data_IF_642661026200
#
_entry.id   IF_642661026200
#
_cell.length_a   1.000
_cell.length_b   1.000
_cell.length_c   1.000
_cell.angle_alpha   90.00
_cell.angle_beta   90.00
_cell.angle_gamma   90.00
#
_symmetry.space_group_name_H-M   'P 1'
#
loop_
_entity.id
_entity.type
_entity.pdbx_description
1 polymer ?
#
# COMPACT_ATOMS: atom_id res chain seq x y z
N UNK A 1 13.90 -17.86 -20.11
CA UNK A 1 13.63 -18.89 -18.66
C UNK A 1 14.49 -20.06 -19.42
N UNK A 2 15.57 -20.59 -17.82
CA UNK A 2 16.40 -21.71 -17.88
C UNK A 2 15.38 -23.23 -17.88
N UNK A 3 14.23 -22.88 -18.02
CA UNK A 3 13.36 -23.91 -18.00
C UNK A 3 12.30 -24.60 -16.58
N UNK A 4 13.08 -23.86 -15.44
CA UNK A 4 12.30 -23.97 -14.10
C UNK A 4 11.12 -23.17 -14.15
N UNK A 5 10.46 -22.74 -15.01
CA UNK A 5 8.99 -22.35 -15.06
C UNK A 5 8.92 -20.73 -14.40
N UNK A 6 9.91 -20.30 -13.63
CA UNK A 6 10.01 -18.93 -13.22
C UNK A 6 10.29 -18.25 -14.22
N UNK A 7 10.13 -16.98 -13.72
CA UNK A 7 10.82 -15.61 -14.55
C UNK A 7 11.96 -15.32 -14.47
N UNK A 8 13.10 -14.50 -15.57
CA UNK A 8 13.85 -13.95 -14.92
C UNK A 8 14.66 -12.80 -15.23
N UNK A 9 15.29 -12.16 -13.96
CA UNK A 9 15.65 -10.96 -14.87
C UNK A 9 16.13 -10.29 -16.05
N UNK A 10 16.05 -9.33 -16.87
CA UNK A 10 16.69 -8.69 -18.31
C UNK A 10 18.38 -9.57 -18.26
N UNK A 11 19.06 -9.46 -17.28
CA UNK A 11 20.29 -10.01 -17.34
C UNK A 11 20.39 -11.36 -16.99
N UNK A 12 19.61 -11.98 -16.87
CA UNK A 12 19.37 -13.90 -17.00
C UNK A 12 19.64 -14.03 -15.50
N UNK A 13 19.31 -13.47 -14.45
CA UNK A 13 19.26 -13.57 -12.99
C UNK A 13 17.84 -14.01 -12.46
N UNK A 14 17.74 -15.23 -11.47
CA UNK A 14 16.33 -15.33 -11.62
C UNK A 14 15.57 -14.19 -10.71
N UNK A 15 14.22 -14.15 -11.21
CA UNK A 15 13.34 -12.55 -10.35
C UNK A 15 12.99 -13.47 -9.25
N UNK A 16 13.00 -13.79 -7.85
CA UNK A 16 12.67 -14.00 -6.09
C UNK A 16 12.65 -12.16 -5.90
N UNK A 17 11.28 -12.35 -5.29
CA UNK A 17 10.58 -11.41 -4.47
C UNK A 17 10.67 -11.97 -2.94
N UNK A 18 11.37 -10.95 -2.30
CA UNK A 18 11.23 -10.99 -1.25
C UNK A 18 9.83 -10.23 -0.29
N UNK A 19 8.82 -11.21 0.50
CA UNK A 19 7.53 -10.79 1.43
C UNK A 19 7.71 -10.84 2.21
N UNK A 20 8.46 -10.17 3.17
CA UNK A 20 8.28 -9.83 4.73
C UNK A 20 7.05 -9.11 4.78
N UNK A 21 6.16 -9.72 6.02
CA UNK A 21 5.31 -9.20 6.72
C UNK A 21 5.56 -9.39 8.13
N UNK A 22 4.28 -9.06 8.77
CA UNK A 22 4.21 -9.23 10.04
C UNK A 22 2.74 -9.35 10.61
N UNK A 23 2.67 -10.36 11.36
CA UNK A 23 0.95 -10.72 11.79
C UNK A 23 -0.45 -9.64 12.41
N UNK A 24 0.33 -8.92 12.78
CA UNK A 24 0.01 -7.32 13.15
C UNK A 24 -0.65 -7.06 11.66
N UNK A 25 0.34 -6.98 11.33
CA UNK A 25 -0.34 -6.15 9.61
C UNK A 25 -1.33 -7.36 8.54
N UNK A 26 -1.40 -8.35 8.93
CA UNK A 26 -1.62 -8.90 7.52
C UNK A 26 -1.52 -10.63 8.53
N UNK A 27 -2.61 -11.86 7.96
CA UNK A 27 -2.67 -13.18 8.12
C UNK A 27 -1.48 -13.72 7.26
N UNK A 28 -0.82 -14.90 7.68
CA UNK A 28 0.50 -15.22 7.49
C UNK A 28 -0.21 -16.03 6.01
N UNK A 29 -1.45 -17.08 5.94
CA UNK A 29 -2.27 -17.66 5.14
C UNK A 29 -2.48 -16.95 3.76
N UNK A 30 -2.88 -15.71 4.19
CA UNK A 30 -3.14 -14.61 2.90
C UNK A 30 -1.87 -14.21 2.28
N UNK A 31 -0.45 -14.30 2.69
CA UNK A 31 0.58 -13.93 2.32
C UNK A 31 0.76 -15.48 1.38
N UNK A 32 0.77 -16.46 2.52
CA UNK A 32 1.07 -17.60 1.54
C UNK A 32 0.68 -17.69 0.35
N UNK A 33 -1.05 -17.65 0.03
CA UNK A 33 -1.65 -17.55 -1.19
C UNK A 33 -1.03 -16.40 -2.05
N UNK A 34 -1.29 -15.66 -1.73
CA UNK A 34 -0.72 -14.31 -2.77
C UNK A 34 1.26 -15.20 -3.81
N UNK A 35 1.86 -15.71 -2.33
CA UNK A 35 3.17 -16.36 -3.08
C UNK A 35 2.73 -17.21 -4.31
N UNK A 36 1.90 -17.90 -3.55
CA UNK A 36 1.57 -19.33 -4.52
C UNK A 36 0.47 -19.11 -6.00
N UNK A 37 -0.42 -18.25 -6.13
CA UNK A 37 -0.67 -17.84 -7.28
C UNK A 37 0.29 -16.80 -8.21
N UNK A 38 1.57 -16.14 -7.29
CA UNK A 38 2.64 -15.94 -8.25
C UNK A 38 3.07 -16.56 -8.58
N UNK A 39 3.82 -18.06 -7.54
CA UNK A 39 4.31 -19.00 -8.66
C UNK A 39 3.71 -19.67 -9.97
N UNK A 40 1.79 -19.91 -10.02
CA UNK A 40 1.03 -20.20 -11.25
C UNK A 40 1.64 -19.35 -12.04
N UNK A 41 2.01 -18.25 -12.17
CA UNK A 41 2.38 -17.48 -13.32
C UNK A 41 3.99 -17.20 -13.34
N UNK A 42 4.94 -18.15 -12.94
CA UNK A 42 5.94 -17.69 -12.56
C UNK A 42 6.99 -16.60 -11.83
N UNK A 43 6.33 -16.51 -11.36
CA UNK A 43 7.07 -15.00 -10.20
C UNK A 43 7.32 -16.10 -8.87
N UNK A 44 8.60 -16.09 -8.43
CA UNK A 44 8.77 -16.78 -7.27
C UNK A 44 9.27 -15.99 -6.61
N UNK A 45 8.54 -16.26 -4.84
CA UNK A 45 8.83 -15.47 -3.64
C UNK A 45 9.02 -15.99 -2.90
N UNK A 46 9.89 -16.22 -1.61
CA UNK A 46 10.22 -16.20 -0.78
C UNK A 46 9.29 -15.52 0.75
N UNK A 47 8.35 -15.94 0.99
CA UNK A 47 7.41 -15.71 2.23
C UNK A 47 8.07 -15.44 3.63
N UNK A 48 8.43 -14.55 4.28
CA UNK A 48 9.33 -14.55 5.68
C UNK A 48 8.51 -13.24 6.90
N UNK A 49 7.98 -14.06 7.74
CA UNK A 49 7.74 -13.76 9.02
C UNK A 49 8.71 -13.16 9.83
N UNK A 50 8.12 -12.06 10.01
CA UNK A 50 9.05 -11.15 10.49
C UNK A 50 8.39 -10.18 11.87
N UNK A 51 9.14 -10.06 13.21
CA UNK A 51 8.83 -8.99 13.94
C UNK A 51 8.07 -7.55 13.64
N UNK A 52 7.19 -7.10 14.25
CA UNK A 52 6.83 -5.90 13.59
C UNK A 52 8.13 -4.57 13.45
N UNK A 53 8.93 -4.61 14.63
CA UNK A 53 10.24 -3.71 14.73
C UNK A 53 11.04 -4.44 13.61
N UNK A 54 11.12 -5.15 13.28
CA UNK A 54 12.12 -6.10 12.24
C UNK A 54 11.41 -5.23 10.70
N UNK A 55 9.53 -5.31 10.84
CA UNK A 55 9.22 -5.01 9.40
C UNK A 55 9.92 -3.46 9.44
N UNK A 56 9.09 -2.76 10.16
CA UNK A 56 9.36 -1.05 10.02
C UNK A 56 11.08 -0.69 9.76
N UNK A 57 11.76 -1.39 10.05
CA UNK A 57 13.41 -1.29 10.15
C UNK A 57 13.79 -1.54 8.60
N UNK A 58 13.12 -2.46 8.03
CA UNK A 58 13.38 -2.92 6.80
C UNK A 58 12.62 -1.81 5.95
N UNK A 59 11.35 -1.36 6.20
CA UNK A 59 10.43 -0.59 5.41
C UNK A 59 11.09 0.30 5.46
N UNK A 60 11.47 1.03 6.53
CA UNK A 60 12.13 2.68 6.78
C UNK A 60 13.88 2.79 5.65
N UNK A 61 14.47 1.36 5.67
CA UNK A 61 15.65 1.49 5.16
C UNK A 61 15.46 0.72 3.55
N UNK A 62 14.16 0.88 2.89
CA UNK A 62 13.67 0.53 1.34
C UNK A 62 14.31 -0.64 1.15
N UNK A 63 14.23 -1.69 2.16
CA UNK A 63 14.88 -3.62 1.85
C UNK A 63 13.61 -4.45 1.70
N UNK A 64 12.70 -3.80 1.58
CA UNK A 64 11.37 -4.51 1.29
C UNK A 64 10.72 -4.69 -0.30
N UNK A 65 10.72 -5.47 -0.99
CA UNK A 65 10.32 -6.03 -2.49
C UNK A 65 8.99 -5.86 -2.48
N UNK A 66 8.29 -6.80 -1.71
CA UNK A 66 7.35 -6.49 -1.38
C UNK A 66 6.08 -6.24 -0.23
N UNK A 67 5.68 -5.17 -0.06
CA UNK A 67 4.83 -5.07 1.45
C UNK A 67 3.37 -5.68 1.83
N UNK A 68 2.89 -5.97 2.48
CA UNK A 68 1.72 -6.22 2.81
C UNK A 68 0.82 -6.09 3.77
N UNK A 69 -0.18 -4.87 3.86
CA UNK A 69 -0.26 -4.41 4.81
C UNK A 69 -1.78 -4.40 4.50
N UNK A 70 -2.81 -4.20 6.01
CA UNK A 70 -4.08 -4.31 5.92
C UNK A 70 -4.64 -2.75 5.84
N UNK A 71 -5.65 -2.24 4.92
CA UNK A 71 -6.52 -1.08 5.13
C UNK A 71 -7.58 -1.32 5.26
N UNK A 72 -8.62 -0.70 5.67
CA UNK A 72 -10.11 -0.65 6.14
C UNK A 72 -11.02 0.90 5.96
N UNK A 73 -10.19 1.52 5.01
CA UNK A 73 -10.93 3.10 4.89
C UNK A 73 -11.62 3.19 3.75
N UNK A 74 -12.17 3.75 3.57
CA UNK A 74 -13.41 4.18 2.47
C UNK A 74 -12.24 5.15 1.65
N UNK A 75 -12.78 5.06 0.42
CA UNK A 75 -11.94 5.82 -0.71
C UNK A 75 -11.34 6.60 -0.73
N UNK A 76 -12.71 8.01 0.12
CA UNK A 76 -12.62 9.68 0.02
C UNK A 76 -11.48 9.55 0.99
N UNK A 77 -11.15 8.96 2.26
CA UNK A 77 -10.32 9.04 3.46
C UNK A 77 -9.11 8.22 2.55
N UNK A 78 -9.00 7.35 2.32
CA UNK A 78 -7.99 7.05 1.16
C UNK A 78 -7.04 8.09 -0.01
N UNK A 79 -7.88 9.03 -0.37
CA UNK A 79 -7.47 9.75 -1.73
C UNK A 79 -7.05 10.87 -0.90
N UNK A 80 -8.01 11.20 0.42
CA UNK A 80 -7.42 12.50 0.74
C UNK A 80 -5.99 12.30 1.72
N UNK A 81 -5.59 11.25 1.98
CA UNK A 81 -5.00 10.94 3.17
C UNK A 81 -3.65 10.33 2.31
N UNK A 82 -2.54 11.24 1.54
CA UNK A 82 -1.87 10.85 1.01
C UNK A 82 -0.45 10.21 1.90
N UNK A 83 -0.32 10.25 3.06
CA UNK A 83 0.67 9.91 3.27
C UNK A 83 1.00 8.22 3.36
N UNK A 84 -0.45 7.98 2.90
CA UNK A 84 -0.73 6.03 3.03
C UNK A 84 -0.03 5.49 2.26
N UNK A 85 -0.48 6.12 0.57
CA UNK A 85 -0.37 5.53 -0.35
C UNK A 85 0.49 6.36 -1.50
N UNK A 86 1.06 7.67 -1.21
CA UNK A 86 1.80 8.55 -2.49
C UNK A 86 2.70 9.34 -1.87
N UNK A 87 4.36 9.16 -1.97
CA UNK A 87 4.81 10.32 -1.90
C UNK A 87 4.63 11.95 -2.14
N UNK A 88 5.07 12.85 -1.32
CA UNK A 88 5.76 12.17 0.30
C UNK A 88 4.85 11.58 1.09
N UNK A 89 5.58 11.01 1.93
CA UNK A 89 5.19 10.25 2.85
C UNK A 89 5.98 10.90 4.05
N UNK A 90 5.56 11.25 5.24
CA UNK A 90 5.93 11.04 6.35
C UNK A 90 6.36 9.63 6.65
N UNK A 91 7.79 9.36 7.57
CA UNK A 91 8.36 8.31 7.90
C UNK A 91 7.55 7.65 9.09
N UNK A 92 6.04 7.60 8.69
CA UNK A 92 5.19 6.85 9.40
C UNK A 92 5.11 5.16 9.29
N UNK A 93 4.76 4.64 10.26
CA UNK A 93 4.47 3.29 9.62
C UNK A 93 3.24 2.68 8.92
N UNK A 94 2.83 3.85 8.28
CA UNK A 94 1.65 3.73 7.29
C UNK A 94 2.43 3.71 5.94
N UNK A 95 3.47 4.19 5.66
CA UNK A 95 4.24 4.44 4.48
C UNK A 95 4.35 3.24 4.20
N UNK A 96 3.94 2.54 2.63
CA UNK A 96 4.27 1.87 2.23
C UNK A 96 5.03 1.77 0.95
N UNK A 97 5.13 2.45 0.09
CA UNK A 97 5.76 2.40 -1.41
C UNK A 97 6.60 3.53 -1.58
N UNK A 98 7.36 3.78 -2.54
CA UNK A 98 8.60 4.82 -2.44
C UNK A 98 9.07 5.59 -1.72
N UNK A 99 10.30 4.94 -0.51
CA UNK A 99 10.51 5.36 0.37
C UNK A 99 11.81 6.77 -0.08
N UNK A 100 12.50 6.04 -1.71
CA UNK A 100 13.42 6.94 -1.54
C UNK A 100 12.88 8.08 -2.54
N UNK A 101 11.95 7.67 -2.88
CA UNK A 101 10.48 8.71 -3.48
C UNK A 101 9.97 9.83 -2.96
N UNK A 102 9.98 9.31 -1.31
CA UNK A 102 9.52 10.78 -0.60
C UNK A 102 11.09 11.43 0.38
N UNK A 103 11.94 11.27 0.27
CA UNK A 103 13.18 11.38 0.59
C UNK A 103 14.04 12.22 -0.80
N UNK A 104 13.99 12.01 -1.94
CA UNK A 104 13.56 13.05 -3.01
C UNK A 104 12.91 14.30 -2.79
N UNK A 105 11.67 13.85 -3.06
CA UNK A 105 10.67 15.08 -2.73
C UNK A 105 10.92 16.03 -1.50
N UNK A 106 11.00 15.55 -0.14
CA UNK A 106 11.74 16.25 0.86
C UNK A 106 12.51 16.82 0.92
N UNK A 107 13.89 16.47 0.56
CA UNK A 107 15.30 16.99 0.47
C UNK A 107 14.87 18.21 -0.68
N UNK A 108 14.23 18.20 -1.58
CA UNK A 108 14.20 18.96 -2.46
C UNK A 108 14.98 18.72 -4.10
N UNK A 109 15.53 17.15 -3.96
CA UNK A 109 16.14 16.22 -5.11
C UNK A 109 17.89 16.42 -4.54
N UNK A 110 17.78 16.33 -3.37
CA UNK A 110 19.45 16.28 -2.61
C UNK A 110 19.60 14.68 -2.24
N UNK A 111 18.48 14.53 -1.95
CA UNK A 111 19.06 12.52 -1.57
C UNK A 111 17.70 12.38 -1.95
N UNK A 112 17.89 10.55 -1.85
CA UNK A 112 16.89 9.72 -2.76
C UNK A 112 16.82 9.10 -3.75
N UNK A 113 16.00 9.30 -4.87
CA UNK A 113 15.48 8.51 -6.00
C UNK A 113 14.59 9.53 -6.68
N UNK A 114 14.87 10.47 -7.68
CA UNK A 114 13.82 11.21 -8.58
C UNK A 114 12.37 10.25 -8.72
N UNK A 115 11.41 10.57 -8.49
CA UNK A 115 10.07 10.06 -8.93
C UNK A 115 10.05 10.04 -10.61
N UNK A 116 9.15 8.80 -10.87
CA UNK A 116 9.16 8.43 -12.28
C UNK A 116 7.68 10.17 -12.69
N UNK A 117 7.27 10.35 -13.62
CA UNK A 117 6.41 11.05 -13.93
C UNK A 117 5.04 10.81 -13.82
N UNK A 118 4.89 9.75 -13.62
CA UNK A 118 3.54 9.46 -13.14
C UNK A 118 3.35 9.42 -11.37
N UNK A 119 4.48 9.15 -10.78
CA UNK A 119 4.24 9.57 -9.67
C UNK A 119 4.07 11.18 -8.92
N UNK A 120 4.78 11.88 -9.69
CA UNK A 120 4.99 13.42 -9.66
C UNK A 120 4.09 14.17 -10.05
N UNK A 121 2.76 13.20 -11.00
CA UNK A 121 1.45 13.68 -11.47
C UNK A 121 0.06 13.42 -10.31
N UNK A 122 0.80 12.35 -10.02
CA UNK A 122 -0.11 11.35 -8.66
C UNK A 122 -0.49 12.84 -7.19
N UNK A 123 1.23 13.08 -7.29
CA UNK A 123 1.82 13.96 -5.98
C UNK A 123 0.63 15.36 -6.48
N UNK A 124 1.11 15.52 -7.62
CA UNK A 124 0.31 16.74 -7.89
C UNK A 124 -1.24 16.92 -7.86
N UNK A 125 -1.74 15.76 -8.24
CA UNK A 125 -3.31 15.54 -8.45
C UNK A 125 -3.64 15.79 -6.82
N UNK A 126 -2.59 14.77 -6.07
CA UNK A 126 -3.03 14.41 -4.59
C UNK A 126 -3.26 16.48 -3.87
N UNK A 127 -2.26 17.17 -3.98
CA UNK A 127 -2.59 18.62 -3.35
C UNK A 127 -3.52 19.29 -4.16
N UNK A 128 -4.24 19.51 -5.10
CA UNK A 128 -4.89 19.98 -5.75
C UNK A 128 -5.98 19.01 -4.96
N UNK A 129 -6.51 17.76 -5.21
CA UNK A 129 -7.65 17.26 -4.55
C UNK A 129 -7.58 17.64 -3.22
N UNK A 130 -6.69 17.72 -2.10
CA UNK A 130 -6.98 18.06 -0.91
C UNK A 130 -7.35 19.38 -0.48
N UNK A 131 -6.80 19.86 -1.97
CA UNK A 131 -7.62 21.72 -1.57
C UNK A 131 -8.68 21.91 -2.29
N UNK A 132 -9.11 21.40 -3.31
CA UNK A 132 -10.46 21.29 -3.84
C UNK A 132 -11.74 21.20 -2.86
N UNK A 133 -12.57 21.96 -3.56
CA UNK A 133 -14.28 22.18 -2.73
C UNK A 133 -14.65 20.45 -3.01
N UNK A 134 -15.04 19.65 -1.92
CA UNK A 134 -15.69 18.48 -2.35
C UNK A 134 -16.79 18.53 -2.88
N UNK A 135 -17.77 19.61 -3.10
CA UNK A 135 -18.84 19.25 -3.89
C UNK A 135 -18.56 19.85 -5.55
N UNK A 136 -17.59 20.06 -6.11
CA UNK A 136 -17.00 20.74 -7.09
C UNK A 136 -16.96 19.14 -7.85
N UNK A 137 -17.08 19.79 -9.56
CA UNK A 137 -16.48 18.25 -10.45
C UNK A 137 -15.40 18.32 -10.58
N UNK A 138 -14.62 19.82 -10.61
CA UNK A 138 -13.14 19.32 -10.03
C UNK A 138 -12.64 18.00 -9.16
N UNK A 139 -13.09 18.31 -7.82
CA UNK A 139 -12.76 17.43 -6.82
C UNK A 139 -13.24 15.26 -7.60
N UNK A 140 -14.25 15.65 -8.52
CA UNK A 140 -14.35 14.60 -8.60
C UNK A 140 -13.20 13.99 -9.86
N UNK A 141 -12.75 14.92 -10.54
CA UNK A 141 -12.54 14.56 -12.04
C UNK A 141 -10.73 13.87 -11.04
N UNK A 142 -9.88 14.57 -10.04
CA UNK A 142 -9.19 14.27 -9.43
C UNK A 142 -9.21 13.05 -9.00
N UNK A 143 -9.86 12.77 -7.97
CA UNK A 143 -10.82 11.39 -7.53
C UNK A 143 -10.30 10.71 -8.80
N UNK A 144 -10.54 10.37 -9.26
CA UNK A 144 -10.85 9.63 -10.66
C UNK A 144 -9.42 9.50 -11.12
N UNK A 145 -8.89 10.60 -11.90
CA UNK A 145 -7.40 10.57 -12.16
C UNK A 145 -6.57 10.08 -10.93
N UNK A 146 -6.84 10.18 -10.03
CA UNK A 146 -5.59 9.48 -9.08
C UNK A 146 -6.08 7.90 -8.73
N UNK A 147 -7.44 7.75 -8.42
CA UNK A 147 -7.50 6.08 -8.96
C UNK A 147 -7.20 5.40 -10.43
N UNK A 148 -7.21 6.12 -11.41
CA UNK A 148 -6.54 5.50 -12.39
C UNK A 148 -5.05 5.33 -12.68
N UNK A 149 -4.23 6.23 -12.46
CA UNK A 149 -3.00 6.65 -12.50
C UNK A 149 -2.34 5.51 -11.16
N UNK A 150 -3.20 5.38 -10.13
CA UNK A 150 -2.71 3.96 -8.69
C UNK A 150 -3.12 2.59 -9.53
N UNK A 151 -3.94 2.29 -10.45
CA UNK A 151 -4.60 1.12 -11.37
C UNK A 151 -3.84 0.60 -12.16
N UNK A 152 -3.24 1.71 -13.12
CA UNK A 152 -2.84 1.81 -14.20
C UNK A 152 -0.95 1.63 -14.37
N UNK A 153 -0.56 2.16 -12.96
CA UNK A 153 0.63 1.98 -12.80
C UNK A 153 0.87 0.48 -11.46
N UNK A 154 0.22 -0.05 -11.08
CA UNK A 154 -0.23 -0.77 -9.86
C UNK A 154 0.80 -0.89 -9.12
N UNK A 155 0.65 0.80 -8.61
CA UNK A 155 1.13 0.85 -6.99
C UNK A 155 1.00 0.00 -6.22
N UNK A 156 -0.78 -0.39 -6.36
CA UNK A 156 -1.20 -1.25 -5.12
C UNK A 156 -1.83 -2.25 -6.06
N UNK A 157 -1.83 -3.53 -5.11
CA UNK A 157 -2.69 -4.52 -5.56
C UNK A 157 -3.24 -5.00 -4.01
N UNK A 158 -4.89 -4.87 -4.93
CA UNK A 158 -6.02 -5.35 -3.23
C UNK A 158 -5.95 -6.83 -3.44
N UNK A 159 -6.09 -7.62 -2.48
CA UNK A 159 -6.13 -9.21 -2.33
C UNK A 159 -7.51 -9.68 -1.91
N UNK A 160 -7.65 -9.33 -0.63
CA UNK A 160 -9.66 -9.21 0.04
C UNK A 160 -9.73 -8.12 0.77
N UNK A 161 -11.15 -8.02 0.50
CA UNK A 161 -11.98 -6.75 1.50
C UNK A 161 -12.36 -7.83 2.46
N UNK A 162 -12.09 -8.04 4.21
CA UNK A 162 -12.47 -8.83 4.98
C UNK A 162 -13.62 -7.94 5.93
N UNK A 163 -14.76 -8.93 6.19
CA UNK A 163 -15.41 -8.61 6.61
C UNK A 163 -15.16 -7.90 8.53
N UNK A 164 -15.88 -7.15 8.64
CA UNK A 164 -15.55 -6.66 10.21
C UNK A 164 -16.53 -6.10 10.88
N UNK A 165 -16.94 -7.42 11.31
CA UNK A 165 -18.66 -7.78 12.06
C UNK A 165 -18.23 -7.56 13.58
N UNK A 166 -19.34 -6.58 14.09
CA UNK A 166 -18.74 -6.05 15.61
C UNK A 166 -19.71 -6.95 15.74
N UNK A 167 -19.14 -7.18 16.95
CA UNK A 167 -19.12 -8.16 18.28
C UNK A 167 -19.17 -7.94 19.57
N UNK A 168 -20.11 -7.33 20.37
CA UNK A 168 -20.44 -6.69 21.34
C UNK A 168 -21.27 -8.21 22.59
N UNK A 169 -20.85 -7.91 23.69
CA UNK A 169 -21.54 -8.66 25.01
C UNK A 169 -23.03 -7.93 25.24
N UNK A 170 -23.67 -9.51 25.12
CA UNK A 170 -25.35 -9.03 25.52
C UNK A 170 -25.75 -7.89 26.37
N UNK A 171 -24.51 -8.09 27.50
CA UNK A 171 -25.24 -7.10 28.79
C UNK A 171 -25.38 -5.19 27.99
N UNK A 172 -24.02 -5.11 27.00
CA UNK A 172 -24.24 -3.81 26.22
C UNK A 172 -25.06 -2.88 25.84
N UNK A 173 -25.70 -2.05 26.48
CA UNK A 173 -26.63 -1.70 26.17
C UNK A 173 -26.64 0.12 25.37
N UNK A 174 -27.41 0.48 24.84
CA UNK A 174 -27.11 1.56 23.76
C UNK A 174 -26.21 1.93 22.83
N UNK A 175 -25.57 0.46 22.40
CA UNK A 175 -24.58 0.25 21.42
C UNK A 175 -25.39 0.68 20.48
N UNK A 176 -24.75 1.44 19.35
CA UNK A 176 -24.83 1.70 18.26
C UNK A 176 -24.41 0.82 17.07
N UNK A 177 -24.57 -0.31 16.34
CA UNK A 177 -23.95 -0.59 14.75
C UNK A 177 -23.75 0.32 13.75
N UNK A 178 -22.38 0.38 13.32
CA UNK A 178 -21.84 1.16 12.15
C UNK A 178 -21.82 0.34 11.57
N UNK A 179 -21.96 1.06 10.12
CA UNK A 179 -22.11 0.11 9.12
C UNK A 179 -20.52 0.45 8.40
N UNK A 180 -19.86 1.51 8.86
CA UNK A 180 -18.08 2.53 8.59
C UNK A 180 -17.65 2.18 9.64
N UNK A 181 -16.31 1.74 10.23
CA UNK A 181 -15.63 2.04 10.85
C UNK A 181 -14.45 2.59 10.46
N UNK A 182 -13.99 3.21 10.92
CA UNK A 182 -12.25 3.72 10.97
C UNK A 182 -11.69 3.58 12.20
N UNK A 183 -10.02 3.02 11.96
CA UNK A 183 -9.17 3.12 12.43
C UNK A 183 -9.25 3.99 14.33
N UNK A 184 -9.30 5.06 13.86
CA UNK A 184 -9.12 5.96 14.70
C UNK A 184 -10.34 6.81 15.77
N UNK A 185 -11.70 5.62 15.34
CA UNK A 185 -13.10 5.74 15.90
C UNK A 185 -13.33 4.47 16.67
N UNK A 186 -12.87 3.71 17.92
CA UNK A 186 -13.54 2.89 18.73
C UNK A 186 -14.85 3.31 19.71
#
# INVERSE_FOLDING_TARGET
TDGDGFRELPNGDKLVLNMSFATQGIAGQTVELVGQYWADVGVQSVVKEVTPDEYRSAQSANKLDVMMWRKSQPLAIVLGNNELWVPPFENYFGVRTGMLWAEWVDSNGANGVEPPAYVKELISDINAFQSADQSSDEFKVLGERMVKNMVENLLFIGTVNAPAPMIHHNNLKNFTSFKTHSYEYY
#
